data_IF_339334890210
#
_entry.id   IF_339334890210
#
_cell.length_a   1.000
_cell.length_b   1.000
_cell.length_c   1.000
_cell.angle_alpha   90.00
_cell.angle_beta   90.00
_cell.angle_gamma   90.00
#
_symmetry.space_group_name_H-M   'P 1'
#
loop_
_entity.id
_entity.type
_entity.pdbx_description
1 polymer ?
#
# COMPACT_ATOMS: atom_id res chain seq x y z
N UNK A 1 -11.11 -27.37 -28.69
CA UNK A 1 -10.98 -25.75 -28.39
C UNK A 1 -9.87 -25.47 -26.92
N UNK A 2 -8.99 -24.86 -27.72
CA UNK A 2 -8.05 -24.63 -26.14
C UNK A 2 -7.56 -23.42 -26.04
N UNK A 3 -7.78 -23.45 -24.70
CA UNK A 3 -7.47 -21.95 -23.88
C UNK A 3 -6.09 -21.47 -23.93
N UNK A 4 -5.52 -20.81 -24.62
CA UNK A 4 -4.19 -19.83 -24.34
C UNK A 4 -3.89 -19.12 -22.96
N UNK A 5 -2.83 -19.96 -22.62
CA UNK A 5 -2.23 -19.83 -21.12
C UNK A 5 -1.18 -18.62 -22.08
N UNK A 6 -1.56 -17.51 -21.30
CA UNK A 6 -1.04 -16.12 -21.72
C UNK A 6 0.85 -16.26 -20.68
N UNK A 7 1.21 -16.63 -22.00
CA UNK A 7 3.20 -16.74 -21.54
C UNK A 7 3.33 -15.35 -21.76
N UNK A 8 3.70 -14.49 -20.55
CA UNK A 8 4.21 -13.20 -20.56
C UNK A 8 5.70 -13.55 -19.50
N UNK A 9 6.72 -13.39 -19.52
CA UNK A 9 8.03 -13.21 -19.11
C UNK A 9 7.79 -11.95 -18.36
N UNK A 10 7.48 -11.52 -17.54
CA UNK A 10 7.64 -9.96 -16.64
C UNK A 10 9.31 -9.31 -17.35
N UNK A 11 9.28 -8.32 -18.43
CA UNK A 11 10.69 -8.47 -18.70
C UNK A 11 11.04 -7.22 -17.35
N UNK A 12 10.41 -6.30 -16.93
CA UNK A 12 11.04 -5.39 -16.15
C UNK A 12 9.85 -4.87 -14.61
N UNK A 13 10.48 -4.85 -13.75
CA UNK A 13 9.26 -4.51 -12.42
C UNK A 13 10.27 -3.02 -12.39
N UNK A 14 9.65 -2.08 -12.02
CA UNK A 14 9.65 -0.83 -11.40
C UNK A 14 8.84 -1.08 -10.19
N UNK A 15 9.80 -0.21 -9.37
CA UNK A 15 9.04 -0.27 -7.69
C UNK A 15 9.53 1.15 -7.59
N UNK A 16 8.45 1.85 -6.94
CA UNK A 16 8.64 3.08 -6.84
C UNK A 16 7.90 3.42 -4.95
N UNK A 17 9.13 4.05 -4.55
CA UNK A 17 8.88 4.83 -3.41
C UNK A 17 8.76 5.91 -3.28
N UNK A 18 8.02 6.39 -2.51
CA UNK A 18 7.55 7.62 -1.94
C UNK A 18 8.46 8.15 -0.51
N UNK A 19 9.24 9.09 -0.71
CA UNK A 19 9.42 9.47 0.74
C UNK A 19 7.98 10.30 1.12
N UNK A 20 7.82 10.13 2.58
CA UNK A 20 7.48 11.00 3.76
C UNK A 20 5.32 10.89 3.00
N UNK A 21 5.29 10.07 2.54
CA UNK A 21 3.52 10.12 1.73
C UNK A 21 3.39 8.55 0.88
N UNK A 22 3.13 7.66 1.74
CA UNK A 22 2.36 6.22 1.22
C UNK A 22 2.05 6.13 -0.35
N UNK A 23 2.24 5.67 -1.24
CA UNK A 23 1.81 5.45 -2.29
C UNK A 23 0.01 5.65 -2.75
N UNK A 24 -0.48 5.12 -1.85
CA UNK A 24 -1.92 5.29 -1.65
C UNK A 24 -2.69 6.56 -1.36
N UNK A 25 -1.93 7.36 -0.96
CA UNK A 25 -2.08 8.74 -0.49
C UNK A 25 -1.62 9.89 -1.32
N UNK A 26 -1.26 9.47 -2.87
CA UNK A 26 -1.03 10.13 -3.84
C UNK A 26 -1.69 9.51 -4.97
N UNK A 27 -1.53 8.49 -5.23
CA UNK A 27 -1.94 7.53 -6.42
C UNK A 27 -2.87 6.62 -6.34
N UNK A 28 -2.79 6.08 -5.18
CA UNK A 28 -4.34 4.95 -4.85
C UNK A 28 -5.91 5.94 -5.36
N UNK A 29 -5.75 7.49 -4.62
CA UNK A 29 -7.23 8.17 -4.83
C UNK A 29 -7.24 8.61 -6.46
N UNK A 30 -6.45 8.12 -7.44
CA UNK A 30 -6.39 8.89 -8.58
C UNK A 30 -7.26 8.33 -9.34
N UNK A 31 -7.88 7.16 -9.28
CA UNK A 31 -8.87 5.98 -9.91
C UNK A 31 -10.15 6.96 -10.07
N UNK A 32 -10.71 7.99 -8.92
CA UNK A 32 -11.51 9.36 -9.32
C UNK A 32 -11.16 10.30 -9.71
N UNK A 33 -10.00 10.68 -10.71
CA UNK A 33 -9.67 11.36 -11.59
C UNK A 33 -9.45 11.12 -12.85
N UNK A 34 -8.98 9.50 -13.00
CA UNK A 34 -8.77 9.00 -14.20
C UNK A 34 -9.34 7.70 -13.83
N UNK A 35 -10.26 7.20 -14.59
CA UNK A 35 -10.94 5.52 -14.27
C UNK A 35 -9.90 5.07 -15.06
N UNK A 36 -9.36 5.00 -15.84
CA UNK A 36 -8.40 4.23 -16.67
C UNK A 36 -7.22 3.45 -15.74
N UNK A 37 -6.95 4.46 -14.41
CA UNK A 37 -5.81 3.45 -14.04
C UNK A 37 -6.59 2.54 -12.99
N UNK A 38 -5.95 1.12 -12.77
CA UNK A 38 -6.08 0.26 -11.65
C UNK A 38 -6.01 0.65 -10.18
N UNK A 39 -6.65 1.51 -9.94
CA UNK A 39 -6.39 1.73 -8.81
C UNK A 39 -7.27 1.68 -7.55
N UNK A 40 -7.35 1.85 -6.20
CA UNK A 40 -8.25 1.75 -5.29
C UNK A 40 -9.80 2.26 -5.25
N UNK A 41 -10.53 0.98 -4.76
CA UNK A 41 -11.64 1.85 -4.79
C UNK A 41 -12.34 2.01 -3.66
N UNK A 42 -11.83 2.03 -2.58
CA UNK A 42 -12.45 2.03 -1.22
C UNK A 42 -12.91 0.92 -0.70
N UNK A 43 -12.98 -0.03 -1.16
CA UNK A 43 -13.58 -1.66 -0.91
C UNK A 43 -11.91 -2.14 -0.18
N UNK A 44 -11.18 -2.12 -0.55
CA UNK A 44 -10.01 -2.42 -0.32
C UNK A 44 -9.30 -2.86 1.34
N UNK A 45 -8.72 -3.62 2.08
CA UNK A 45 -8.63 -3.98 3.19
C UNK A 45 -7.53 -4.63 3.16
N UNK A 46 -6.87 -4.14 4.33
CA UNK A 46 -5.18 -5.50 5.00
C UNK A 46 -6.21 -5.72 6.26
N UNK A 47 -5.81 -6.77 6.64
CA UNK A 47 -5.48 -7.53 7.80
C UNK A 47 -3.93 -6.68 8.94
N UNK A 48 -4.76 -6.55 10.05
CA UNK A 48 -3.72 -6.03 11.23
C UNK A 48 -2.28 -7.47 11.06
N UNK A 49 -2.57 -8.14 11.02
CA UNK A 49 -1.58 -9.42 10.61
C UNK A 49 -2.00 -9.70 9.48
N UNK A 50 -0.58 -9.84 8.69
CA UNK A 50 -0.85 -10.33 7.32
C UNK A 50 -0.71 -11.64 7.02
N UNK A 51 -0.41 -12.58 7.94
CA UNK A 51 -0.42 -13.91 8.13
C UNK A 51 -1.64 -14.69 8.66
N UNK A 52 -2.19 -14.01 9.36
CA UNK A 52 -3.37 -14.06 10.01
C UNK A 52 -5.06 -13.83 9.23
N UNK A 53 -5.55 -14.29 8.35
CA UNK A 53 -6.75 -13.82 7.56
C UNK A 53 -8.04 -13.60 8.73
N UNK A 54 -7.90 -13.97 9.65
CA UNK A 54 -9.19 -13.74 11.07
C UNK A 54 -8.67 -12.30 11.66
N UNK A 55 -7.36 -12.06 11.16
CA UNK A 55 -7.14 -10.43 12.11
C UNK A 55 -7.61 -9.31 11.65
N UNK A 56 -7.81 -8.42 12.78
CA UNK A 56 -8.39 -7.36 11.96
C UNK A 56 -8.55 -6.47 11.13
N UNK A 57 -10.07 -6.84 10.44
CA UNK A 57 -9.54 -5.95 8.64
C UNK A 57 -9.36 -4.10 9.05
N UNK A 58 -8.66 -3.88 8.65
CA UNK A 58 -8.36 -1.93 8.54
C UNK A 58 -8.63 -1.56 7.12
N UNK A 59 -9.91 -1.32 7.02
CA UNK A 59 -10.89 -0.70 5.46
C UNK A 59 -9.58 0.58 4.73
N UNK A 60 -8.90 0.63 3.81
CA UNK A 60 -8.54 1.58 3.14
C UNK A 60 -9.15 3.02 3.12
N UNK A 61 -8.79 4.05 3.34
CA UNK A 61 -9.85 5.02 3.75
C UNK A 61 -8.84 6.37 3.56
N UNK A 62 -9.01 7.67 3.39
CA UNK A 62 -8.66 9.09 3.54
C UNK A 62 -8.41 9.90 4.76
N UNK A 63 -8.71 9.14 6.03
CA UNK A 63 -8.86 9.41 7.35
C UNK A 63 -7.67 9.19 8.20
N UNK A 64 -6.50 8.57 7.20
CA UNK A 64 -5.27 8.83 7.83
C UNK A 64 -4.54 10.18 8.16
N UNK A 65 -4.53 10.03 9.45
CA UNK A 65 -4.00 11.38 10.07
C UNK A 65 -2.60 11.98 9.61
N UNK A 66 -2.18 13.04 9.45
CA UNK A 66 -1.01 13.63 9.16
C UNK A 66 0.28 12.90 10.50
N UNK A 67 1.00 11.59 9.82
CA UNK A 67 2.10 11.56 10.41
C UNK A 67 3.16 12.25 10.29
N UNK A 68 4.15 12.67 11.35
CA UNK A 68 5.18 13.60 11.07
C UNK A 68 5.58 14.10 9.74
N UNK A 69 5.64 15.03 9.87
CA UNK A 69 6.41 15.70 7.92
C UNK A 69 7.43 15.81 7.91
N UNK A 70 8.14 15.27 8.49
CA UNK A 70 9.99 15.10 8.91
C UNK A 70 10.46 13.50 9.28
N UNK A 71 9.93 12.12 9.62
CA UNK A 71 10.45 11.04 9.86
C UNK A 71 11.63 11.02 9.99
N UNK A 72 12.14 10.21 10.59
CA UNK A 72 13.65 10.03 10.83
C UNK A 72 13.86 8.93 9.26
N UNK A 73 15.16 10.01 8.56
CA UNK A 73 16.07 9.46 8.14
C UNK A 73 16.83 8.35 8.09
N UNK A 74 16.88 7.56 9.20
CA UNK A 74 17.65 6.47 9.65
C UNK A 74 17.12 5.38 8.92
N UNK A 75 18.38 4.52 8.15
CA UNK A 75 17.48 3.11 8.33
C UNK A 75 16.65 2.01 9.36
N UNK A 76 17.28 2.83 10.49
CA UNK A 76 16.52 2.19 11.62
C UNK A 76 15.00 2.54 11.79
N UNK A 77 14.68 4.05 11.58
CA UNK A 77 13.45 4.60 11.14
C UNK A 77 12.62 4.16 10.25
N UNK A 78 13.44 4.17 9.03
CA UNK A 78 12.76 2.99 8.21
C UNK A 78 12.64 2.01 8.03
N UNK A 79 12.98 1.34 9.00
CA UNK A 79 13.29 -0.12 9.53
C UNK A 79 11.55 -0.26 10.56
N UNK A 80 11.49 0.58 11.78
CA UNK A 80 10.02 1.08 12.51
C UNK A 80 9.31 0.85 11.68
N UNK A 81 9.25 2.09 10.55
CA UNK A 81 7.71 1.96 9.86
C UNK A 81 7.20 1.08 8.62
N UNK A 82 8.45 0.48 8.59
CA UNK A 82 7.91 -0.81 7.63
C UNK A 82 7.43 -2.06 8.39
N UNK A 83 7.46 -2.32 9.90
CA UNK A 83 7.63 -3.15 10.57
C UNK A 83 6.04 -2.62 11.55
N UNK A 84 5.74 -1.25 11.17
CA UNK A 84 4.62 -0.64 12.31
C UNK A 84 4.22 -1.07 13.43
N UNK A 85 4.76 -0.73 14.42
CA UNK A 85 4.33 -0.50 15.69
C UNK A 85 3.13 -1.87 16.49
N UNK A 86 4.86 -2.78 17.02
CA UNK A 86 4.27 -3.37 18.33
C UNK A 86 3.66 -2.72 19.30
N UNK A 87 3.78 -1.30 20.06
CA UNK A 87 3.07 -0.45 20.85
C UNK A 87 1.95 -0.36 20.85
N UNK A 88 1.45 -1.12 21.41
CA UNK A 88 0.17 -0.70 22.35
C UNK A 88 0.28 0.59 23.03
N UNK A 89 -0.79 1.27 22.13
CA UNK A 89 -1.21 2.61 23.71
C UNK A 89 -1.39 2.13 24.94
#
# INVERSE_FOLDING_TARGET
MAAAAAGGKIKTVVVLVMENRSFDHMLGWMKSLNPEIDGVTGDEINHLDAADPTSRAIRFGDGAEYVDPDPGHSMQAIYEQFYIFHKSF
#
